data_IF_379352109730
#
_entry.id   IF_379352109730
#
_cell.length_a   1.000
_cell.length_b   1.000
_cell.length_c   1.000
_cell.angle_alpha   90.00
_cell.angle_beta   90.00
_cell.angle_gamma   90.00
#
_symmetry.space_group_name_H-M   'P 1'
#
loop_
_entity.id
_entity.type
_entity.pdbx_description
1 polymer ?
#
# COMPACT_ATOMS: atom_id res chain seq x y z
N UNK A 1 8.81 20.67 22.86
CA UNK A 1 7.89 20.78 21.48
C UNK A 1 7.35 20.11 21.41
N UNK A 2 5.96 20.20 20.97
CA UNK A 2 4.89 19.37 20.87
C UNK A 2 5.10 18.48 19.69
N UNK A 3 4.85 16.84 19.95
CA UNK A 3 4.87 15.86 19.11
C UNK A 3 3.83 16.05 17.94
N UNK A 4 4.48 16.34 16.34
CA UNK A 4 3.22 16.40 15.35
C UNK A 4 2.80 15.33 14.84
N UNK A 5 3.71 14.25 14.66
CA UNK A 5 3.12 13.20 14.50
C UNK A 5 3.92 11.72 14.95
N UNK A 6 2.75 10.85 14.96
CA UNK A 6 3.60 9.33 15.54
C UNK A 6 4.04 8.31 14.54
N UNK A 7 5.07 7.40 14.34
CA UNK A 7 5.17 6.08 13.27
C UNK A 7 5.53 4.83 14.01
N UNK A 8 5.20 4.00 13.58
CA UNK A 8 5.48 2.59 14.31
C UNK A 8 6.15 1.70 13.23
N UNK A 9 6.74 0.98 13.54
CA UNK A 9 7.26 0.21 12.96
C UNK A 9 7.16 -1.45 13.64
N UNK A 10 7.60 -2.42 12.59
CA UNK A 10 6.91 -3.96 12.87
C UNK A 10 8.83 -4.37 14.19
N UNK A 11 8.93 -5.40 14.05
CA UNK A 11 10.15 -6.10 14.69
C UNK A 11 11.03 -5.98 13.50
N UNK A 12 11.00 -6.21 12.14
CA UNK A 12 12.17 -6.07 10.96
C UNK A 12 12.01 -4.40 11.18
N UNK A 13 11.84 -3.66 11.51
CA UNK A 13 11.88 -2.51 11.07
C UNK A 13 11.10 -1.40 9.98
N UNK A 14 10.06 -2.52 9.65
CA UNK A 14 9.26 -2.04 8.34
C UNK A 14 8.18 -1.26 8.97
N UNK A 15 7.27 0.06 8.12
CA UNK A 15 6.66 1.18 8.62
C UNK A 15 5.58 0.52 8.74
N UNK A 16 4.29 0.33 9.75
CA UNK A 16 3.31 -0.19 10.06
C UNK A 16 2.30 1.02 10.60
N UNK A 17 2.99 1.80 10.84
CA UNK A 17 1.59 3.03 11.63
C UNK A 17 2.59 4.76 11.34
N UNK A 18 0.85 5.34 10.70
CA UNK A 18 1.64 6.98 10.50
C UNK A 18 0.07 7.58 10.67
N UNK A 19 0.66 8.86 12.03
CA UNK A 19 -0.95 9.20 12.32
C UNK A 19 -0.15 11.03 12.83
N UNK A 20 -1.42 12.32 13.11
CA UNK A 20 -1.08 13.21 13.25
C UNK A 20 -1.71 12.98 14.77
N UNK A 21 -1.77 14.28 15.42
CA UNK A 21 -2.45 14.31 16.87
C UNK A 21 -3.68 13.65 16.90
N UNK A 22 -3.98 12.71 17.65
CA UNK A 22 -5.73 12.29 17.67
C UNK A 22 -6.22 11.30 16.98
N UNK A 23 -4.95 10.83 15.98
CA UNK A 23 -5.69 10.18 14.40
C UNK A 23 -5.84 10.20 13.46
N UNK A 24 -5.37 11.49 12.99
CA UNK A 24 -5.59 12.74 12.47
C UNK A 24 -4.88 11.80 10.88
N UNK A 25 -4.95 11.36 9.99
CA UNK A 25 -4.61 10.94 8.72
C UNK A 25 -3.84 9.29 8.93
N UNK A 26 -4.38 8.78 10.14
CA UNK A 26 -4.07 7.29 10.24
C UNK A 26 -3.77 6.81 9.05
N UNK A 27 -2.55 6.34 8.86
CA UNK A 27 -2.06 5.20 8.29
C UNK A 27 -1.74 3.74 8.47
N UNK A 28 -2.81 2.57 7.89
CA UNK A 28 -1.55 1.60 8.59
C UNK A 28 -1.35 0.76 7.59
N UNK A 29 -0.56 -0.20 7.74
CA UNK A 29 0.37 -1.04 7.01
C UNK A 29 0.56 -2.84 7.80
N UNK A 30 -0.17 -3.37 6.69
CA UNK A 30 -0.09 -4.66 6.89
C UNK A 30 0.77 -5.56 5.95
N UNK A 31 1.80 -6.12 6.55
CA UNK A 31 2.72 -7.18 5.59
C UNK A 31 2.12 -8.64 5.28
N UNK A 32 1.60 -8.98 4.70
CA UNK A 32 0.79 -10.61 4.79
C UNK A 32 1.40 -11.86 4.68
N UNK A 33 1.46 -12.72 5.00
CA UNK A 33 2.14 -13.65 4.67
C UNK A 33 2.30 -14.44 3.53
N UNK A 34 1.34 -13.90 2.70
CA UNK A 34 1.47 -14.39 1.27
C UNK A 34 1.76 -13.25 0.43
N UNK A 35 2.71 -12.54 1.23
CA UNK A 35 3.72 -11.12 0.34
C UNK A 35 3.01 -10.16 0.31
N UNK A 36 1.53 -10.19 0.18
CA UNK A 36 0.68 -9.35 -0.23
C UNK A 36 0.75 -7.57 0.64
N UNK A 37 -0.03 -6.73 0.53
CA UNK A 37 0.45 -5.53 1.79
C UNK A 37 -0.93 -5.20 1.69
N UNK A 38 -1.37 -5.00 2.86
CA UNK A 38 -2.60 -3.86 2.83
C UNK A 38 -2.37 -2.80 3.07
N UNK A 39 -3.21 -1.87 2.96
CA UNK A 39 -3.11 -0.18 3.51
C UNK A 39 -4.39 0.07 3.54
N UNK A 40 -4.79 0.74 4.75
CA UNK A 40 -5.79 0.89 6.13
C UNK A 40 -5.90 2.21 6.23
N UNK A 41 -6.50 3.29 5.43
CA UNK A 41 -6.47 4.25 6.21
C UNK A 41 -7.55 5.01 7.44
N UNK A 42 -7.43 6.10 7.35
CA UNK A 42 -8.21 7.16 8.50
C UNK A 42 -10.06 6.54 8.43
N UNK A 43 -10.46 6.42 7.44
CA UNK A 43 -11.39 6.22 7.27
C UNK A 43 -11.92 4.60 7.37
N UNK A 44 -10.65 3.69 7.83
CA UNK A 44 -10.85 2.03 7.82
C UNK A 44 -11.26 1.60 6.04
N UNK A 45 -10.91 2.27 5.20
CA UNK A 45 -10.96 1.95 3.70
C UNK A 45 -9.44 1.00 3.66
N UNK A 46 -9.35 -0.28 2.94
CA UNK A 46 -8.12 -1.08 2.70
C UNK A 46 -8.20 -1.16 1.31
N UNK A 47 -7.05 -0.98 1.20
CA UNK A 47 -6.29 -1.15 -0.28
C UNK A 47 -5.22 -2.49 -0.27
N UNK A 48 -5.54 -3.71 -0.88
CA UNK A 48 -4.32 -4.62 -1.30
C UNK A 48 -3.70 -4.47 -2.43
N UNK A 49 -2.52 -4.96 -1.74
CA UNK A 49 -1.39 -4.83 -2.88
C UNK A 49 -0.81 -6.45 -3.61
N UNK A 50 -0.75 -7.06 -4.15
CA UNK A 50 -0.04 -8.08 -4.69
C UNK A 50 0.96 -7.89 -5.57
N UNK A 51 2.67 -7.77 -5.61
CA UNK A 51 3.51 -8.15 -5.90
C UNK A 51 3.89 -9.30 -6.48
N UNK A 52 5.02 -8.92 -7.46
CA UNK A 52 5.97 -9.95 -8.36
C UNK A 52 6.95 -8.76 -8.90
N UNK A 53 8.45 -9.59 -9.22
CA UNK A 53 9.62 -9.28 -9.79
C UNK A 53 9.47 -8.89 -11.22
N UNK A 54 9.18 -7.85 -11.90
CA UNK A 54 9.50 -7.52 -13.07
C UNK A 54 10.76 -6.98 -13.59
N UNK A 55 12.01 -7.31 -14.76
CA UNK A 55 12.69 -6.67 -14.01
C UNK A 55 13.86 -6.80 -13.20
N UNK A 56 13.28 -7.74 -12.45
CA UNK A 56 14.56 -7.58 -10.79
C UNK A 56 13.99 -6.54 -10.14
N UNK A 57 13.06 -5.94 -10.26
CA UNK A 57 12.45 -5.55 -9.33
C UNK A 57 10.96 -5.69 -8.87
N UNK A 58 11.22 -5.73 -7.28
CA UNK A 58 9.77 -5.99 -7.16
C UNK A 58 8.31 -4.85 -7.45
N UNK A 59 7.73 -5.36 -7.72
CA UNK A 59 6.23 -3.87 -8.56
C UNK A 59 5.38 -4.91 -7.94
N UNK A 60 3.77 -3.42 -8.02
CA UNK A 60 2.69 -4.52 -7.87
C UNK A 60 1.81 -4.97 -8.82
N UNK A 61 1.22 -6.27 -8.67
CA UNK A 61 1.07 -6.79 -10.17
C UNK A 61 -0.60 -6.09 -10.16
N UNK A 62 -1.43 -6.09 -9.11
CA UNK A 62 -2.92 -5.47 -8.96
C UNK A 62 -3.07 -4.94 -7.98
N UNK A 63 -3.54 -3.49 -7.48
CA UNK A 63 -4.18 -3.35 -6.56
C UNK A 63 -5.63 -3.37 -6.64
N UNK A 64 -5.92 -4.04 -5.06
CA UNK A 64 -7.91 -4.08 -5.15
C UNK A 64 -8.24 -3.64 -3.71
N UNK A 65 -9.73 -3.18 -3.64
CA UNK A 65 -10.24 -3.05 -2.35
C UNK A 65 -10.89 -1.61 -2.36
N UNK A 66 -11.26 -1.12 -1.59
CA UNK A 66 -12.13 -0.36 -1.71
C UNK A 66 -11.57 1.29 -2.05
N UNK A 67 -12.86 2.28 -2.53
CA UNK A 67 -12.41 3.44 -3.10
C UNK A 67 -12.00 4.15 -1.71
N UNK A 68 -10.38 5.07 -2.93
CA UNK A 68 -9.42 6.23 -2.34
C UNK A 68 -9.16 7.20 -3.23
N UNK A 69 -8.16 8.09 -2.81
CA UNK A 69 -8.11 9.46 -3.42
C UNK A 69 -7.11 8.60 -4.60
N UNK A 70 -7.53 8.45 -5.93
CA UNK A 70 -7.01 8.01 -7.09
C UNK A 70 -7.16 6.42 -7.65
N UNK A 71 -7.90 5.97 -6.88
CA UNK A 71 -8.12 4.60 -7.12
C UNK A 71 -9.87 4.76 -6.45
N UNK A 72 -10.96 4.16 -7.43
CA UNK A 72 -12.26 4.21 -7.72
C UNK A 72 -12.71 2.83 -6.66
N UNK A 73 -12.07 1.96 -6.51
CA UNK A 73 -12.49 0.59 -5.53
C UNK A 73 -12.12 -0.41 -6.64
N UNK A 74 -12.63 -1.24 -6.54
CA UNK A 74 -12.45 -2.76 -7.12
C UNK A 74 -11.48 -3.22 -7.35
N UNK A 75 -10.82 -3.85 -8.18
CA UNK A 75 -9.67 -4.39 -8.51
C UNK A 75 -8.60 -3.94 -10.05
N UNK A 76 -7.63 -3.58 -10.05
CA UNK A 76 -6.75 -2.72 -11.22
C UNK A 76 -5.32 -3.62 -10.72
N UNK A 77 -5.46 -4.58 -12.45
CA UNK A 77 -4.20 -4.89 -12.46
C UNK A 77 -3.52 -4.16 -13.36
N UNK A 78 -1.94 -4.51 -12.81
CA UNK A 78 -0.66 -3.70 -13.46
C UNK A 78 -0.06 -4.85 -14.73
N UNK A 79 -0.17 -4.60 -16.14
CA UNK A 79 1.04 -5.20 -16.42
C UNK A 79 2.31 -4.72 -17.43
N UNK A 80 3.16 -5.19 -17.15
CA UNK A 80 4.87 -4.89 -17.42
C UNK A 80 5.36 -5.56 -18.81
N UNK A 81 5.98 -4.65 -19.71
CA UNK A 81 6.71 -5.47 -20.49
C UNK A 81 8.04 -6.19 -20.66
N UNK A 82 8.53 -6.44 -20.86
CA UNK A 82 9.92 -7.30 -21.10
C UNK A 82 11.03 -6.69 -20.03
N UNK A 83 10.65 -5.22 -20.51
CA UNK A 83 12.00 -4.18 -19.87
C UNK A 83 11.51 -3.71 -17.93
N UNK A 84 10.11 -4.01 -17.93
CA UNK A 84 9.39 -4.50 -16.76
C UNK A 84 8.83 -2.93 -16.74
N UNK A 85 8.88 -1.80 -17.47
CA UNK A 85 7.71 -0.63 -17.41
C UNK A 85 6.58 -0.83 -17.57
N UNK A 86 5.57 -0.39 -17.21
CA UNK A 86 4.25 -0.32 -17.05
C UNK A 86 3.39 -0.33 -18.67
N UNK A 87 3.03 -1.00 -19.08
CA UNK A 87 2.37 -1.47 -20.40
C UNK A 87 0.76 -1.46 -20.54
N UNK A 88 0.29 -1.52 -19.55
CA UNK A 88 -1.08 -1.53 -19.67
C UNK A 88 -1.72 -1.19 -17.55
N UNK A 89 -2.90 -0.71 -17.49
CA UNK A 89 -3.59 -0.64 -16.07
C UNK A 89 -4.96 -0.89 -16.41
N UNK A 90 -5.44 -1.97 -16.32
CA UNK A 90 -6.87 -2.14 -16.46
C UNK A 90 -7.73 -1.67 -15.61
#
# INVERSE_FOLDING_TARGET
>A
GNRFATWGYDAQGMAVLSEHAGGAEKTQVSYNADGSVSVTNALGHVQRYTYSRHNGMLKPDVVEGAPCTGFVGGKEPYVYDSKGLVSSIT
#
